data_IF_527673294444
#
_entry.id   IF_527673294444
#
_cell.length_a   1.000
_cell.length_b   1.000
_cell.length_c   1.000
_cell.angle_alpha   90.00
_cell.angle_beta   90.00
_cell.angle_gamma   90.00
#
_symmetry.space_group_name_H-M   'P 1'
#
loop_
_entity.id
_entity.type
_entity.pdbx_description
1 polymer ?
#
# COMPACT_ATOMS: atom_id res chain seq x y z
N UNK A 1 -3.11 -20.12 16.92
CA UNK A 1 -3.10 -19.92 18.00
C UNK A 1 -3.18 -20.96 18.82
N UNK A 2 -4.74 -21.64 18.86
CA UNK A 2 -5.28 -22.48 19.38
C UNK A 2 -3.83 -23.58 19.39
N UNK A 3 -4.25 -24.07 18.16
CA UNK A 3 -2.68 -25.08 17.83
C UNK A 3 -1.39 -25.01 18.93
N UNK A 4 -0.87 -24.06 19.02
CA UNK A 4 0.43 -23.46 19.22
C UNK A 4 0.03 -23.47 20.78
N UNK A 5 -0.87 -22.89 21.60
CA UNK A 5 -1.16 -23.63 22.39
C UNK A 5 -1.48 -24.45 23.54
N UNK A 6 -2.06 -25.28 22.32
CA UNK A 6 -2.02 -26.96 23.04
C UNK A 6 -0.49 -27.99 22.43
N UNK A 7 0.07 -27.32 21.83
CA UNK A 7 1.68 -28.21 21.57
C UNK A 7 2.60 -27.59 22.36
N UNK A 8 2.30 -26.17 23.23
CA UNK A 8 3.05 -25.33 24.15
C UNK A 8 2.19 -25.38 26.07
N UNK A 9 1.94 -26.43 26.52
CA UNK A 9 1.04 -26.47 27.72
C UNK A 9 1.48 -24.92 28.58
N UNK A 10 1.24 -23.96 28.96
CA UNK A 10 1.41 -23.61 29.76
C UNK A 10 1.77 -21.64 28.70
N UNK A 11 1.19 -21.79 27.68
CA UNK A 11 1.62 -20.58 26.73
C UNK A 11 0.19 -20.09 27.38
N UNK A 12 -0.39 -18.80 26.88
CA UNK A 12 -1.44 -18.24 26.53
C UNK A 12 -1.28 -17.14 25.58
N UNK A 13 -1.80 -17.35 24.72
CA UNK A 13 -2.13 -16.84 23.40
C UNK A 13 -3.59 -15.29 23.13
N UNK A 14 -3.40 -14.70 23.33
CA UNK A 14 -4.34 -13.08 23.27
C UNK A 14 -4.14 -12.25 22.25
N UNK A 15 -5.52 -12.28 21.52
CA UNK A 15 -5.44 -11.67 20.18
C UNK A 15 -6.53 -10.58 20.39
N UNK A 16 -5.34 -9.05 20.22
CA UNK A 16 -6.31 -7.97 19.59
C UNK A 16 -6.60 -7.22 18.14
N UNK A 17 -8.15 -7.30 17.75
CA UNK A 17 -7.60 -6.76 16.51
C UNK A 17 -7.95 -5.40 16.67
N UNK A 18 -7.36 -4.69 16.47
CA UNK A 18 -7.24 -3.04 16.28
C UNK A 18 -7.79 -2.56 14.68
N UNK A 19 -8.36 -1.32 14.50
CA UNK A 19 -8.45 -1.12 13.14
C UNK A 19 -7.10 -0.38 12.83
N UNK A 20 -6.76 -0.98 10.83
CA UNK A 20 -6.02 -0.41 10.27
C UNK A 20 -5.25 1.20 10.92
N UNK A 21 -6.11 1.89 10.30
CA UNK A 21 -5.60 3.62 11.00
C UNK A 21 -5.32 4.11 12.36
N UNK A 22 -5.10 3.05 12.83
CA UNK A 22 -4.50 3.42 14.63
C UNK A 22 -3.95 2.24 15.13
N UNK A 23 -4.07 0.66 14.27
CA UNK A 23 -2.50 0.14 14.90
C UNK A 23 -1.34 0.29 15.23
N UNK A 24 -0.91 0.59 13.82
CA UNK A 24 1.03 1.09 13.74
C UNK A 24 0.89 2.14 15.52
N UNK A 25 0.46 3.24 15.35
CA UNK A 25 0.77 3.88 16.37
C UNK A 25 0.31 3.42 17.66
N UNK A 26 -0.92 2.67 17.87
CA UNK A 26 -0.59 2.09 19.28
C UNK A 26 -0.14 1.26 19.38
N UNK A 27 0.58 -0.14 18.81
CA UNK A 27 1.85 -0.53 19.00
C UNK A 27 3.48 0.26 19.61
N UNK A 28 3.23 1.28 18.25
CA UNK A 28 4.57 1.56 18.56
C UNK A 28 4.44 2.58 20.00
N UNK A 29 3.81 3.37 20.26
CA UNK A 29 3.32 3.91 21.41
C UNK A 29 3.15 3.18 22.49
N UNK A 30 2.88 1.89 22.49
CA UNK A 30 3.11 0.76 23.91
C UNK A 30 4.63 0.55 24.30
N UNK A 31 5.44 0.31 22.84
CA UNK A 31 6.98 -0.12 23.02
C UNK A 31 7.61 0.88 23.72
N UNK A 32 7.70 2.22 23.19
CA UNK A 32 8.11 3.41 23.85
C UNK A 32 7.29 3.60 25.18
N UNK A 33 5.89 3.70 25.86
CA UNK A 33 5.70 3.62 26.45
C UNK A 33 6.30 2.53 27.80
N UNK A 34 7.33 1.53 27.22
CA UNK A 34 7.34 -0.01 28.12
C UNK A 34 6.99 -0.69 28.45
N UNK A 35 5.72 -1.03 27.52
CA UNK A 35 4.76 -1.90 27.99
C UNK A 35 4.25 -2.92 26.46
N UNK A 36 5.36 -3.06 25.60
CA UNK A 36 5.31 -3.81 24.33
C UNK A 36 4.28 -5.21 24.19
N UNK A 37 3.25 -5.21 23.27
CA UNK A 37 2.90 -6.28 23.03
C UNK A 37 3.73 -7.31 22.54
N UNK A 38 3.74 -8.28 22.26
CA UNK A 38 4.56 -9.82 22.11
C UNK A 38 5.09 -9.95 20.81
N UNK A 39 4.23 -9.36 19.82
CA UNK A 39 4.48 -9.82 18.57
C UNK A 39 2.86 -8.50 17.93
N UNK A 40 3.28 -7.84 16.66
CA UNK A 40 2.41 -7.41 15.67
C UNK A 40 2.63 -7.10 14.57
N UNK A 41 1.74 -7.17 13.48
CA UNK A 41 1.26 -6.83 12.14
C UNK A 41 1.95 -5.35 12.39
N UNK A 42 2.21 -4.99 11.42
CA UNK A 42 3.16 -3.40 11.11
C UNK A 42 2.89 -3.50 9.82
N UNK A 43 2.93 -2.15 9.18
CA UNK A 43 3.97 -1.91 7.77
C UNK A 43 5.06 -2.40 8.08
N UNK A 44 5.68 -2.66 7.49
CA UNK A 44 7.00 -3.14 6.61
C UNK A 44 8.21 -1.66 6.93
N UNK A 45 7.40 -0.37 6.40
CA UNK A 45 7.89 0.61 6.34
C UNK A 45 8.15 1.25 7.76
N UNK A 46 8.11 0.68 8.93
CA UNK A 46 7.62 1.08 10.36
C UNK A 46 9.31 0.34 11.01
N UNK A 47 9.38 -0.91 9.82
CA UNK A 47 10.74 -1.39 10.69
C UNK A 47 11.98 -1.42 10.93
N UNK A 48 12.19 -0.02 10.04
CA UNK A 48 13.48 0.76 10.11
C UNK A 48 13.59 1.36 11.39
N UNK A 49 12.44 2.33 11.75
CA UNK A 49 12.62 2.88 12.98
C UNK A 49 12.67 2.35 14.14
N UNK A 50 11.29 1.56 14.40
CA UNK A 50 11.74 0.52 15.40
C UNK A 50 13.05 -0.48 15.98
N UNK A 51 13.60 -0.84 14.93
CA UNK A 51 14.84 -1.28 14.73
C UNK A 51 16.22 -0.48 15.72
N UNK A 52 15.86 0.67 14.97
CA UNK A 52 17.28 1.71 15.26
C UNK A 52 16.67 2.12 16.96
N UNK A 53 15.43 2.01 16.96
CA UNK A 53 15.69 2.78 18.85
C UNK A 53 15.65 1.22 19.72
N UNK A 54 15.72 -0.03 18.92
CA UNK A 54 15.72 -1.10 20.02
C UNK A 54 14.29 -1.88 20.15
N UNK A 55 13.50 -1.35 20.16
CA UNK A 55 11.75 -2.04 19.94
C UNK A 55 11.72 -3.26 19.66
N UNK A 56 12.12 -3.77 18.74
CA UNK A 56 12.00 -5.12 18.03
C UNK A 56 13.16 -5.67 17.91
N UNK A 57 12.97 -7.12 18.23
CA UNK A 57 14.06 -8.37 17.63
C UNK A 57 14.57 -8.51 16.41
N UNK A 58 15.35 -8.99 16.02
CA UNK A 58 16.27 -9.33 14.81
C UNK A 58 15.38 -10.85 14.33
N UNK A 59 14.82 -10.70 13.40
CA UNK A 59 14.17 -12.45 12.81
C UNK A 59 15.24 -13.07 12.13
N UNK A 60 14.81 -14.36 12.44
CA UNK A 60 15.76 -14.94 11.96
C UNK A 60 14.66 -16.10 10.82
N UNK A 61 14.57 -15.53 9.40
CA UNK A 61 13.85 -16.34 8.24
C UNK A 61 14.57 -17.62 8.06
N UNK A 62 14.29 -18.61 8.00
CA UNK A 62 15.00 -19.68 7.24
C UNK A 62 15.73 -19.30 6.09
N UNK A 63 16.60 -19.52 5.31
CA UNK A 63 17.24 -20.03 3.83
C UNK A 63 16.43 -20.25 2.85
N UNK A 64 15.43 -21.49 2.93
CA UNK A 64 14.04 -22.23 1.99
C UNK A 64 13.07 -20.83 2.23
N UNK A 65 12.90 -20.70 3.00
CA UNK A 65 11.69 -19.47 3.17
C UNK A 65 11.85 -18.12 2.45
N UNK A 66 12.80 -17.70 2.66
CA UNK A 66 13.91 -16.39 1.70
C UNK A 66 13.62 -16.50 0.31
N UNK A 67 14.46 -17.76 -0.34
CA UNK A 67 13.95 -17.98 -1.35
C UNK A 67 12.41 -18.24 -2.21
N UNK A 68 11.58 -18.39 -1.35
CA UNK A 68 10.19 -18.42 -1.61
C UNK A 68 9.70 -17.08 -2.00
N UNK A 69 10.25 -15.78 -1.34
CA UNK A 69 9.18 -14.59 -1.53
C UNK A 69 10.03 -14.14 -2.62
N UNK A 70 8.48 -13.36 -3.40
CA UNK A 70 8.56 -12.91 -4.91
C UNK A 70 9.98 -11.46 -4.32
N UNK A 71 10.11 -11.51 -5.27
CA UNK A 71 11.70 -10.73 -6.01
C UNK A 71 11.03 -9.15 -5.05
N UNK A 72 12.37 -8.71 -4.54
CA UNK A 72 12.37 -6.87 -3.58
C UNK A 72 11.55 -7.38 -2.01
N UNK A 73 10.71 -8.19 -2.12
CA UNK A 73 9.67 -8.36 -0.58
C UNK A 73 10.90 -8.45 1.01
N UNK A 74 12.42 -9.20 0.67
CA UNK A 74 13.23 -9.46 1.74
C UNK A 74 13.68 -8.05 2.29
N UNK A 75 13.80 -6.68 0.60
CA UNK A 75 14.32 -5.47 1.28
C UNK A 75 13.52 -4.87 2.05
N UNK A 76 12.43 -4.36 1.81
CA UNK A 76 11.66 -4.49 2.73
C UNK A 76 11.57 -4.60 4.64
N UNK A 77 12.24 -5.88 4.68
CA UNK A 77 12.47 -6.00 6.42
C UNK A 77 13.88 -5.91 6.56
N UNK A 78 15.05 -5.79 5.59
CA UNK A 78 16.00 -5.49 5.60
C UNK A 78 16.80 -4.63 6.06
N UNK A 79 17.33 -4.37 7.30
CA UNK A 79 18.08 -2.97 7.64
C UNK A 79 19.44 -3.18 8.03
N UNK A 80 20.56 -2.72 7.62
CA UNK A 80 21.77 -3.03 8.66
C UNK A 80 22.54 -4.32 8.11
N UNK A 81 22.16 -5.22 6.57
CA UNK A 81 22.13 -6.19 6.94
C UNK A 81 21.27 -7.39 7.37
N UNK A 82 20.31 -7.00 7.83
CA UNK A 82 19.97 -7.91 9.34
C UNK A 82 17.97 -7.76 8.73
N UNK A 83 17.42 -8.79 9.11
CA UNK A 83 15.88 -8.75 8.98
C UNK A 83 14.96 -8.57 10.44
N UNK A 84 13.94 -7.85 10.28
CA UNK A 84 13.34 -7.03 11.60
C UNK A 84 12.15 -7.60 11.65
N UNK A 85 11.30 -8.06 10.29
CA UNK A 85 10.41 -8.40 10.30
C UNK A 85 10.09 -9.81 9.69
N UNK A 86 8.75 -10.50 9.75
CA UNK A 86 8.99 -11.41 8.88
C UNK A 86 7.33 -11.02 8.17
N UNK A 87 8.36 -11.35 6.43
CA UNK A 87 6.69 -10.55 5.79
C UNK A 87 6.09 -11.19 5.81
N UNK A 88 4.58 -10.65 5.69
CA UNK A 88 2.81 -11.29 6.09
C UNK A 88 2.31 -11.09 5.24
N UNK A 89 2.13 -9.30 4.44
CA UNK A 89 1.25 -9.42 3.62
C UNK A 89 1.46 -8.54 2.25
N UNK A 90 1.24 -8.46 1.39
CA UNK A 90 1.98 -8.01 0.13
C UNK A 90 0.48 -8.02 -0.86
N UNK A 91 0.82 -6.69 -1.66
CA UNK A 91 -0.22 -6.38 -2.31
C UNK A 91 0.37 -5.29 -3.10
N UNK A 92 0.05 -5.30 -4.85
CA UNK A 92 -0.28 -4.37 -5.74
C UNK A 92 -1.05 -3.63 -5.96
N UNK A 93 -1.62 -2.41 -6.71
CA UNK A 93 -2.38 -1.73 -6.38
C UNK A 93 -3.28 -1.55 -8.15
N UNK A 94 -3.99 -1.57 -8.36
CA UNK A 94 -4.97 -1.43 -9.66
C UNK A 94 -6.41 -0.55 -9.58
N UNK A 95 -6.77 0.08 -10.39
CA UNK A 95 -7.69 1.03 -11.08
C UNK A 95 -9.13 0.09 -10.77
N UNK A 96 -9.91 0.14 -10.31
CA UNK A 96 -11.12 -0.17 -9.90
C UNK A 96 -12.02 0.87 -10.38
N UNK A 97 -13.10 0.27 -11.72
CA UNK A 97 -14.59 0.94 -12.18
C UNK A 97 -15.44 0.27 -11.91
N UNK A 98 -16.39 1.54 -11.92
CA UNK A 98 -17.80 1.15 -11.76
C UNK A 98 -18.59 0.96 -13.42
N UNK A 99 -18.11 0.28 -13.95
CA UNK A 99 -19.14 0.17 -15.25
C UNK A 99 -19.97 0.97 -15.56
N UNK A 100 -21.62 0.50 -14.90
CA UNK A 100 -22.61 1.30 -14.44
C UNK A 100 -22.68 2.60 -14.30
N UNK A 101 -21.43 3.76 -13.99
CA UNK A 101 -21.39 4.70 -13.72
C UNK A 101 -20.71 5.33 -15.10
N UNK A 102 -19.53 4.43 -15.61
CA UNK A 102 -19.43 4.49 -17.07
C UNK A 102 -20.21 5.05 -18.07
N UNK A 103 -20.93 3.95 -18.01
CA UNK A 103 -22.12 3.80 -19.01
C UNK A 103 -23.02 5.06 -19.02
N UNK A 104 -23.52 5.46 -18.26
CA UNK A 104 -24.59 6.25 -17.24
C UNK A 104 -23.53 7.66 -18.42
N UNK A 105 -22.72 7.95 -18.33
CA UNK A 105 -21.65 9.42 -18.37
C UNK A 105 -21.50 8.76 -20.29
N UNK A 106 -21.55 7.99 -20.68
CA UNK A 106 -21.61 7.79 -22.35
C UNK A 106 -20.03 7.38 -22.48
N UNK A 107 -19.57 6.78 -21.57
CA UNK A 107 -18.28 6.13 -21.70
C UNK A 107 -18.13 4.18 -21.29
N UNK A 108 -17.07 3.99 -22.56
CA UNK A 108 -17.26 2.28 -22.46
C UNK A 108 -16.26 2.25 -21.30
N UNK A 109 -16.93 1.20 -20.63
CA UNK A 109 -16.29 0.33 -19.38
C UNK A 109 -14.63 0.01 -20.18
N UNK A 110 -13.97 0.17 -20.69
CA UNK A 110 -12.53 -0.14 -21.23
C UNK A 110 -11.39 0.07 -19.83
N UNK A 111 -10.59 -0.14 -19.76
CA UNK A 111 -9.35 0.67 -19.14
C UNK A 111 -8.35 1.71 -19.74
N UNK A 112 -8.28 2.58 -19.41
CA UNK A 112 -7.95 3.33 -19.40
C UNK A 112 -5.92 2.97 -20.01
N UNK A 113 -5.52 3.32 -20.75
CA UNK A 113 -3.70 2.80 -20.90
C UNK A 113 -2.92 4.04 -20.58
N UNK A 114 -3.81 5.17 -20.62
CA UNK A 114 -3.03 6.45 -20.49
C UNK A 114 -3.32 7.68 -19.46
N UNK A 115 -3.00 8.27 -18.66
CA UNK A 115 -3.56 9.49 -17.76
C UNK A 115 -4.60 10.12 -18.34
N UNK A 116 -4.35 10.64 -19.40
CA UNK A 116 -5.48 11.49 -20.53
C UNK A 116 -6.41 10.47 -20.38
N UNK A 117 -6.41 9.20 -20.99
CA UNK A 117 -7.68 8.54 -21.10
C UNK A 117 -8.57 8.73 -19.65
N UNK A 118 -7.71 8.32 -18.38
CA UNK A 118 -8.38 7.81 -17.55
C UNK A 118 -8.65 9.54 -16.83
N UNK A 119 -8.22 10.67 -17.12
CA UNK A 119 -8.85 11.88 -16.47
C UNK A 119 -9.88 12.29 -17.69
N UNK A 120 -10.00 12.05 -19.05
CA UNK A 120 -11.66 12.17 -20.07
C UNK A 120 -12.21 11.38 -19.34
N UNK A 121 -12.22 9.80 -18.94
CA UNK A 121 -13.44 8.75 -18.56
C UNK A 121 -13.83 9.53 -17.28
N UNK A 122 -13.13 10.22 -16.38
CA UNK A 122 -13.74 10.52 -14.90
C UNK A 122 -14.06 12.19 -15.25
N UNK A 123 -13.87 12.87 -16.37
CA UNK A 123 -14.35 14.30 -16.12
C UNK A 123 -15.71 14.20 -17.25
N UNK A 124 -15.69 13.10 -17.64
CA UNK A 124 -17.14 12.23 -18.67
C UNK A 124 -18.21 12.01 -17.31
N UNK A 125 -17.83 11.05 -16.40
CA UNK A 125 -18.70 10.88 -15.14
C UNK A 125 -18.87 12.27 -14.84
N UNK A 126 -17.96 13.22 -14.37
CA UNK A 126 -18.30 14.72 -13.31
C UNK A 126 -19.18 15.44 -14.04
N UNK A 127 -18.96 15.32 -15.48
CA UNK A 127 -20.15 16.06 -16.29
C UNK A 127 -21.15 15.34 -16.55
N UNK A 128 -21.58 14.28 -16.43
CA UNK A 128 -22.85 13.49 -17.10
C UNK A 128 -23.75 12.97 -16.44
N UNK A 129 -22.80 12.98 -14.80
CA UNK A 129 -24.15 11.94 -13.68
C UNK A 129 -23.85 12.60 -12.87
N UNK A 130 -25.22 13.36 -12.49
CA UNK A 130 -25.41 14.05 -11.28
C UNK A 130 -24.95 13.39 -10.05
N UNK A 131 -24.30 14.03 -8.77
CA UNK A 131 -24.19 13.50 -7.77
C UNK A 131 -23.20 12.20 -7.35
N UNK A 132 -22.05 12.27 -8.89
CA UNK A 132 -21.12 11.55 -8.46
C UNK A 132 -19.87 12.10 -9.55
N UNK A 133 -18.55 11.64 -8.85
CA UNK A 133 -17.54 12.06 -9.31
C UNK A 133 -17.04 11.19 -10.13
N UNK A 134 -15.65 11.86 -11.09
CA UNK A 134 -15.52 10.59 -12.12
C UNK A 134 -14.29 9.48 -10.81
N UNK A 135 -13.62 10.29 -10.12
CA UNK A 135 -12.28 9.41 -9.32
C UNK A 135 -12.57 9.96 -8.02
N UNK A 136 -12.00 8.84 -7.04
CA UNK A 136 -11.61 8.83 -5.77
C UNK A 136 -10.44 9.41 -5.46
N UNK A 137 -9.97 9.97 -5.06
CA UNK A 137 -8.79 11.05 -4.50
C UNK A 137 -8.67 10.80 -2.81
N UNK A 138 -7.60 10.41 -2.81
CA UNK A 138 -7.25 10.30 -1.23
C UNK A 138 -6.39 11.47 -0.60
N UNK A 139 -6.92 12.01 0.14
CA UNK A 139 -5.68 13.99 0.32
C UNK A 139 -6.07 13.63 1.71
N UNK A 140 -6.04 13.12 2.78
CA UNK A 140 -6.17 12.70 4.24
C UNK A 140 -4.60 12.63 5.06
N UNK A 141 -4.71 13.27 5.78
CA UNK A 141 -3.02 13.11 6.52
C UNK A 141 -2.96 12.08 7.08
N UNK A 142 -2.74 10.85 5.81
CA UNK A 142 -2.59 9.21 6.18
C UNK A 142 -1.89 8.49 5.14
N UNK A 143 -1.15 7.37 5.69
CA UNK A 143 -0.58 6.71 4.64
C UNK A 143 -1.10 6.28 3.27
N UNK A 144 -2.09 6.31 2.88
CA UNK A 144 -2.82 6.21 1.86
C UNK A 144 -2.88 7.27 0.56
N UNK A 145 -3.03 8.65 1.04
CA UNK A 145 -2.80 9.50 0.56
C UNK A 145 -1.49 9.48 -0.08
N UNK A 146 0.18 9.42 0.22
CA UNK A 146 1.15 9.28 -0.42
C UNK A 146 0.93 7.92 -1.28
N UNK A 147 0.53 6.76 -0.56
CA UNK A 147 0.27 5.77 -1.52
C UNK A 147 -0.51 5.79 -2.67
N UNK A 148 -1.54 6.59 -2.65
CA UNK A 148 -2.10 6.37 -3.70
C UNK A 148 -1.62 7.18 -4.90
N UNK A 149 -0.82 8.44 -4.17
CA UNK A 149 0.34 9.38 -4.82
C UNK A 149 1.43 8.70 -5.48
N UNK A 150 1.95 7.80 -5.16
CA UNK A 150 2.92 6.91 -5.39
C UNK A 150 2.94 5.78 -6.13
N UNK A 151 1.64 5.28 -6.75
CA UNK A 151 1.28 4.65 -7.82
C UNK A 151 1.26 5.42 -9.28
N UNK A 152 1.12 6.65 -9.19
CA UNK A 152 1.11 7.59 -10.54
C UNK A 152 2.48 7.96 -10.78
N UNK A 153 2.90 8.11 -9.48
CA UNK A 153 4.52 8.15 -9.48
C UNK A 153 5.55 7.37 -10.04
N UNK A 154 5.13 5.92 -10.16
CA UNK A 154 5.86 4.75 -10.64
C UNK A 154 5.05 4.18 -11.87
N UNK A 155 4.20 4.65 -11.83
CA UNK A 155 3.47 4.94 -13.76
C UNK A 155 3.99 6.18 -14.26
N UNK A 156 4.69 6.76 -13.80
CA UNK A 156 5.23 7.86 -14.98
C UNK A 156 6.76 7.88 -14.53
N UNK A 157 7.46 6.73 -14.36
CA UNK A 157 8.89 6.31 -13.92
C UNK A 157 9.93 7.09 -13.10
N UNK A 158 8.87 8.26 -12.05
CA UNK A 158 9.67 8.87 -10.88
C UNK A 158 9.98 7.81 -9.83
N UNK A 159 10.53 8.36 -8.94
CA UNK A 159 11.09 7.87 -7.88
C UNK A 159 11.35 8.72 -6.68
N UNK A 160 11.11 8.34 -5.51
CA UNK A 160 11.43 9.23 -3.82
C UNK A 160 12.83 9.02 -3.71
N UNK A 161 13.59 7.67 -3.76
CA UNK A 161 14.86 7.81 -3.22
C UNK A 161 15.11 6.34 -3.78
N UNK A 162 16.59 6.66 -4.13
CA UNK A 162 17.20 5.58 -4.84
C UNK A 162 17.84 4.37 -3.58
N UNK A 163 16.89 2.84 -3.69
CA UNK A 163 17.45 1.98 -2.66
C UNK A 163 18.81 1.55 -2.75
N UNK A 164 19.65 1.73 -3.78
CA UNK A 164 20.91 1.33 -3.95
C UNK A 164 22.00 2.58 -3.22
N UNK A 165 22.01 3.82 -3.16
CA UNK A 165 22.51 4.90 -3.41
C UNK A 165 22.04 5.44 -2.12
N UNK A 166 20.61 5.48 -1.70
CA UNK A 166 20.27 6.21 -0.60
C UNK A 166 19.94 7.82 -0.46
N UNK A 167 20.15 8.13 -2.03
CA UNK A 167 20.24 9.31 -2.49
C UNK A 167 18.60 9.96 -2.53
N UNK A 168 18.29 11.09 -2.53
CA UNK A 168 16.27 11.41 -2.61
C UNK A 168 16.42 11.78 -3.88
N UNK A 169 15.27 11.35 -4.89
CA UNK A 169 15.84 11.35 -6.02
C UNK A 169 13.88 12.14 -6.22
N UNK A 170 13.36 12.60 -5.12
CA UNK A 170 11.91 13.10 -5.64
C UNK A 170 12.51 14.42 -6.53
N UNK A 171 13.30 15.09 -6.30
CA UNK A 171 13.35 16.40 -7.25
C UNK A 171 13.84 16.02 -8.72
N UNK A 172 12.40 15.65 -9.37
CA UNK A 172 12.97 15.69 -10.73
C UNK A 172 11.25 15.67 -11.65
N UNK A 173 11.51 16.00 -12.65
CA UNK A 173 10.66 16.25 -13.75
C UNK A 173 9.87 14.76 -13.89
N UNK A 174 9.59 13.84 -13.34
CA UNK A 174 8.94 12.78 -13.46
C UNK A 174 7.63 13.01 -12.12
N UNK A 175 8.19 13.46 -11.32
CA UNK A 175 7.82 13.75 -10.42
C UNK A 175 6.72 15.09 -10.30
N UNK A 176 7.29 16.50 -10.47
CA UNK A 176 6.60 17.13 -10.85
C UNK A 176 5.33 17.22 -12.00
N UNK A 177 5.37 16.45 -13.07
CA UNK A 177 4.65 15.77 -14.03
C UNK A 177 3.19 15.23 -12.83
N UNK A 178 3.87 14.17 -12.29
CA UNK A 178 2.76 13.57 -11.39
C UNK A 178 1.99 14.45 -10.40
N UNK A 179 2.69 15.33 -9.94
CA UNK A 179 2.37 16.12 -8.66
C UNK A 179 1.14 17.19 -9.39
N UNK A 180 1.75 17.75 -10.67
CA UNK A 180 0.70 18.18 -11.85
C UNK A 180 -0.54 17.15 -11.87
N UNK A 181 -0.83 16.28 -12.30
CA UNK A 181 -1.62 15.22 -12.80
C UNK A 181 -2.31 15.40 -11.64
N UNK A 182 -2.25 14.57 -10.22
CA UNK A 182 -2.48 14.93 -9.14
C UNK A 182 -3.34 16.04 -8.87
N UNK A 183 -3.07 17.10 -8.88
CA UNK A 183 -3.27 18.15 -8.22
C UNK A 183 -4.87 18.34 -9.95
N UNK A 184 -4.73 18.37 -10.70
CA UNK A 184 -5.54 18.09 -11.94
C UNK A 184 -6.28 17.22 -11.60
N UNK A 185 -6.96 15.66 -11.05
CA UNK A 185 -7.68 15.07 -10.95
C UNK A 185 -8.61 15.53 -9.69
N UNK A 186 -8.05 16.53 -9.13
CA UNK A 186 -8.94 16.84 -7.89
C UNK A 186 -9.90 17.78 -8.30
N UNK A 187 -9.95 18.41 -9.66
CA UNK A 187 -11.16 18.44 -10.16
C UNK A 187 -12.52 18.08 -11.13
N UNK A 188 -12.30 16.38 -10.75
CA UNK A 188 -13.12 15.50 -11.20
C UNK A 188 -13.08 14.42 -10.15
N UNK A 189 -12.40 14.70 -8.88
CA UNK A 189 -12.43 13.23 -7.73
C UNK A 189 -14.12 14.15 -6.67
N UNK A 190 -14.15 13.26 -6.36
CA UNK A 190 -15.12 13.85 -4.83
C UNK A 190 -14.97 15.28 -4.04
N UNK A 191 -16.13 15.66 -3.49
CA UNK A 191 -15.64 17.47 -3.07
C UNK A 191 -14.84 17.12 -1.74
N UNK A 192 -13.82 17.92 -1.14
CA UNK A 192 -12.97 17.92 -0.17
C UNK A 192 -12.34 16.81 -0.16
N UNK A 193 -11.31 16.13 -1.33
CA UNK A 193 -10.56 14.99 -1.36
C UNK A 193 -9.61 14.98 -0.04
N UNK A 194 -9.07 16.53 0.81
CA UNK A 194 -8.67 15.89 2.23
C UNK A 194 -9.16 15.41 2.81
N UNK A 195 -10.29 15.37 3.27
CA UNK A 195 -11.34 14.98 4.13
C UNK A 195 -11.24 12.99 4.52
N UNK A 196 -10.70 12.36 2.82
CA UNK A 196 -10.79 11.56 2.91
C UNK A 196 -9.54 10.55 2.70
N UNK A 197 -9.88 8.80 2.96
CA UNK A 197 -8.38 7.84 2.83
C UNK A 197 -9.07 7.21 2.16
N UNK A 198 -8.56 5.95 1.56
CA UNK A 198 -9.12 5.36 0.60
C UNK A 198 -10.06 4.04 1.11
N UNK A 199 -10.36 3.55 3.04
CA UNK A 199 -11.44 2.61 2.86
C UNK A 199 -12.97 3.51 2.75
N UNK A 200 -12.65 4.93 3.19
CA UNK A 200 -14.11 5.65 3.12
C UNK A 200 -14.16 6.02 1.55
N UNK A 201 -12.93 5.79 0.61
CA UNK A 201 -12.92 5.69 -0.85
C UNK A 201 -14.08 4.56 -1.33
N UNK A 202 -13.73 3.69 -1.02
CA UNK A 202 -14.27 2.35 -1.09
C UNK A 202 -16.14 2.31 -0.60
N UNK A 203 -16.38 3.44 0.69
CA UNK A 203 -17.56 2.91 0.75
C UNK A 203 -18.62 4.24 0.08
N UNK A 204 -18.06 5.20 -0.58
CA UNK A 204 -18.54 5.87 -1.84
C UNK A 204 -18.45 4.99 -3.43
N UNK A 205 -17.51 4.31 -3.36
CA UNK A 205 -17.51 3.57 -4.46
C UNK A 205 -18.86 2.85 -4.53
N UNK A 206 -18.91 2.03 -3.75
CA UNK A 206 -20.16 0.99 -3.26
C UNK A 206 -21.33 1.91 -3.15
N UNK A 207 -21.21 3.14 -3.30
CA UNK A 207 -22.54 4.03 -2.90
C UNK A 207 -22.79 5.13 -4.45
N UNK A 208 -21.96 4.21 -5.17
CA UNK A 208 -22.30 4.85 -6.38
C UNK A 208 -22.09 6.65 -6.46
N UNK A 209 -21.07 7.00 -5.72
CA UNK A 209 -20.64 8.11 -5.49
C UNK A 209 -19.35 8.53 -6.72
N UNK A 210 -18.19 7.84 -6.60
CA UNK A 210 -17.33 7.93 -7.45
C UNK A 210 -17.22 6.52 -8.22
N UNK A 211 -16.57 6.68 -9.70
CA UNK A 211 -16.90 5.82 -10.76
C UNK A 211 -15.37 5.13 -11.11
N UNK A 212 -14.42 5.08 -10.09
CA UNK A 212 -13.08 4.78 -10.13
C UNK A 212 -12.12 5.52 -9.34
N UNK A 213 -11.37 4.44 -8.75
CA UNK A 213 -10.07 4.54 -7.49
C UNK A 213 -9.45 3.78 -7.19
N UNK A 214 -8.29 3.57 -6.89
CA UNK A 214 -6.76 2.66 -6.73
C UNK A 214 -7.65 1.97 -5.42
N UNK A 215 -6.98 0.78 -5.21
CA UNK A 215 -7.58 -0.29 -4.42
C UNK A 215 -6.21 -1.49 -4.53
N UNK A 216 -6.48 -2.32 -3.70
CA UNK A 216 -5.30 -3.65 -3.41
C UNK A 216 -6.61 -4.42 -3.72
N UNK A 217 -5.91 -5.57 -4.13
CA UNK A 217 -6.68 -7.20 -4.39
C UNK A 217 -8.00 -7.13 -3.26
N UNK A 218 -8.00 -6.98 -2.38
CA UNK A 218 -8.96 -7.12 -1.53
C UNK A 218 -10.13 -6.71 -1.85
N UNK A 219 -10.33 -5.42 -2.81
CA UNK A 219 -11.36 -4.62 -2.85
C UNK A 219 -12.70 -5.46 -3.54
N UNK A 220 -12.30 -6.49 -4.86
CA UNK A 220 -13.21 -6.92 -4.88
C UNK A 220 -13.66 -7.77 -3.89
N UNK A 221 -13.29 -8.26 -2.70
CA UNK A 221 -14.38 -8.44 -1.81
C UNK A 221 -14.65 -7.37 -0.54
N UNK A 222 -14.54 -6.28 -0.94
CA UNK A 222 -15.25 -5.52 -0.07
C UNK A 222 -16.47 -4.63 -1.19
N UNK A 223 -16.49 -4.67 -2.37
CA UNK A 223 -17.72 -4.00 -3.27
C UNK A 223 -18.81 -5.15 -3.15
N UNK A 224 -19.97 -3.98 -2.97
CA UNK A 224 -21.42 -4.55 -2.94
C UNK A 224 -21.75 -5.75 -4.11
N UNK A 225 -22.72 -6.61 -3.50
CA UNK A 225 -23.20 -7.66 -4.94
C UNK A 225 -24.10 -6.72 -5.33
N UNK A 226 -24.07 -7.23 -7.13
CA UNK A 226 -24.54 -6.38 -8.02
C UNK A 226 -24.08 -5.42 -8.50
N UNK A 227 -22.98 -4.50 -7.72
CA UNK A 227 -22.51 -3.88 -8.64
C UNK A 227 -21.42 -4.60 -9.64
N UNK A 228 -21.40 -3.59 -10.97
CA UNK A 228 -20.54 -4.53 -12.19
C UNK A 228 -19.23 -3.21 -12.14
N UNK A 229 -18.12 -4.26 -11.43
CA UNK A 229 -17.04 -4.07 -11.43
C UNK A 229 -15.83 -3.93 -11.98
N UNK A 230 -15.36 -3.64 -13.22
CA UNK A 230 -13.67 -3.93 -13.94
C UNK A 230 -12.76 -3.22 -13.54
N UNK A 231 -11.59 -4.06 -13.27
CA UNK A 231 -10.47 -3.60 -12.14
C UNK A 231 -9.31 -3.93 -13.30
N UNK A 232 -8.70 -3.32 -13.59
CA UNK A 232 -7.63 -2.67 -15.08
C UNK A 232 -5.95 -2.87 -13.85
N UNK A 233 -5.14 -2.88 -14.46
CA UNK A 233 -3.84 -2.32 -14.54
C UNK A 233 -4.07 -0.55 -14.14
N UNK A 234 -3.11 0.24 -13.29
CA UNK A 234 -2.86 1.70 -13.10
C UNK A 234 -2.59 2.02 -14.56
N UNK A 235 -3.17 3.13 -15.45
CA UNK A 235 -2.93 3.56 -16.72
C UNK A 235 -1.60 4.54 -16.29
N UNK A 236 -0.48 4.41 -17.35
CA UNK A 236 0.53 4.87 -17.63
C UNK A 236 0.63 6.21 -17.59
N UNK A 237 2.00 7.14 -17.04
CA UNK A 237 1.90 8.42 -17.24
C UNK A 237 2.96 8.66 -18.86
N UNK A 238 2.99 9.70 -19.12
CA UNK A 238 3.89 10.28 -20.25
C UNK A 238 5.36 9.73 -20.46
N UNK A 239 5.95 9.45 -19.31
CA UNK A 239 7.44 9.06 -19.23
C UNK A 239 7.17 7.67 -18.58
N UNK A 240 6.09 6.94 -18.16
CA UNK A 240 6.52 5.58 -17.85
C UNK A 240 5.46 4.34 -18.49
N UNK A 241 5.36 3.31 -17.63
CA UNK A 241 4.33 2.62 -18.08
C UNK A 241 3.11 2.44 -16.84
N UNK A 242 2.76 1.26 -17.15
CA UNK A 242 1.59 0.69 -16.24
C UNK A 242 1.82 0.70 -14.81
N UNK A 243 2.86 0.99 -14.06
CA UNK A 243 3.35 0.96 -12.76
C UNK A 243 2.29 0.82 -11.79
N UNK A 244 3.04 0.24 -10.61
CA UNK A 244 2.25 0.57 -9.10
C UNK A 244 2.73 0.35 -8.08
N UNK A 245 2.18 1.10 -6.73
CA UNK A 245 2.92 0.40 -5.61
C UNK A 245 3.19 -0.65 -5.02
N UNK A 246 4.30 -1.23 -4.61
CA UNK A 246 4.51 -2.21 -3.84
C UNK A 246 4.30 -2.26 -2.75
N UNK A 247 3.39 -2.68 -2.25
CA UNK A 247 3.17 -2.65 -0.53
C UNK A 247 3.31 -3.98 0.20
N UNK A 248 4.29 -3.86 1.25
CA UNK A 248 4.55 -5.40 1.94
C UNK A 248 4.83 -5.16 3.83
N UNK A 249 3.01 -5.53 4.37
CA UNK A 249 3.34 -5.77 5.80
C UNK A 249 3.86 -6.73 6.64
N UNK A 250 4.26 -6.60 7.77
CA UNK A 250 5.15 -7.53 8.55
C UNK A 250 4.85 -7.99 9.79
N UNK A 251 5.26 -9.05 10.28
CA UNK A 251 4.94 -9.45 11.69
C UNK A 251 6.15 -8.85 12.38
N UNK A 252 6.50 -7.96 13.09
CA UNK A 252 7.34 -7.52 14.13
C UNK A 252 6.90 -8.50 15.50
N UNK A 253 8.11 -8.75 16.02
CA UNK A 253 8.14 -9.53 17.54
C UNK A 253 9.15 -8.16 18.61
N UNK A 254 8.21 -7.65 19.29
CA UNK A 254 8.66 -6.74 20.48
C UNK A 254 9.63 -7.28 21.23
N UNK A 255 10.79 -6.41 21.47
CA UNK A 255 11.80 -6.39 22.86
C UNK A 255 11.38 -6.21 24.14
N UNK A 256 11.78 -6.85 25.03
CA UNK A 256 11.56 -6.47 26.42
C UNK A 256 10.02 -6.90 26.65
N UNK A 257 9.25 -8.18 26.52
CA UNK A 257 8.52 -8.44 26.71
C UNK A 257 8.45 -9.93 27.63
N UNK A 258 9.50 -10.60 27.95
CA UNK A 258 9.59 -11.33 28.64
C UNK A 258 9.30 -12.94 27.99
N UNK A 259 8.91 -12.89 27.03
CA UNK A 259 7.68 -13.90 25.92
C UNK A 259 8.64 -13.85 24.74
N UNK A 260 9.96 -13.08 24.37
CA UNK A 260 10.17 -12.97 22.95
C UNK A 260 10.60 -14.55 22.18
N UNK A 261 10.97 -15.60 22.51
CA UNK A 261 11.00 -16.63 22.27
C UNK A 261 10.03 -17.22 21.95
N UNK A 262 8.78 -17.39 22.53
CA UNK A 262 7.66 -17.86 22.27
C UNK A 262 6.59 -16.83 21.24
N UNK A 263 6.91 -15.86 21.31
CA UNK A 263 6.78 -14.55 20.21
C UNK A 263 7.08 -15.27 18.70
N UNK A 264 8.44 -15.12 18.98
CA UNK A 264 9.02 -15.33 17.64
C UNK A 264 8.91 -16.61 16.98
N UNK A 265 9.09 -17.60 17.77
CA UNK A 265 8.10 -19.13 17.65
C UNK A 265 7.12 -18.85 16.42
N UNK A 266 5.65 -18.13 17.52
CA UNK A 266 4.86 -18.15 16.61
C UNK A 266 4.36 -17.60 15.49
N UNK A 267 5.17 -16.44 15.65
CA UNK A 267 5.90 -15.62 14.65
C UNK A 267 5.95 -16.02 13.02
N UNK A 268 6.72 -17.24 13.28
CA UNK A 268 7.74 -17.83 11.94
C UNK A 268 6.60 -18.48 11.41
N UNK A 269 5.85 -19.20 12.50
CA UNK A 269 4.74 -20.49 12.10
C UNK A 269 4.17 -19.64 11.31
N UNK A 270 3.05 -18.65 11.95
CA UNK A 270 2.06 -18.12 11.25
C UNK A 270 2.55 -17.25 9.78
N UNK A 271 3.80 -17.01 9.28
CA UNK A 271 4.30 -16.27 8.23
C UNK A 271 4.62 -16.95 7.37
N UNK A 272 4.96 -18.75 7.64
CA UNK A 272 5.61 -19.57 6.57
C UNK A 272 4.84 -20.49 6.10
N UNK A 273 4.93 -21.45 5.33
CA UNK A 273 3.92 -22.67 4.42
C UNK A 273 2.84 -22.66 4.31
N UNK A 274 2.03 -23.53 4.58
CA UNK A 274 0.36 -23.60 4.29
C UNK A 274 -0.01 -22.16 5.28
N UNK A 275 0.14 -21.81 6.43
CA UNK A 275 -0.44 -20.52 7.07
C UNK A 275 -0.22 -18.91 6.06
N UNK A 276 0.77 -18.70 5.85
CA UNK A 276 0.75 -17.81 4.79
C UNK A 276 0.27 -17.75 3.83
N UNK A 277 0.17 -19.14 3.16
CA UNK A 277 -0.73 -19.43 1.93
C UNK A 277 -1.94 -19.35 2.19
N UNK A 278 -2.80 -19.68 3.03
CA UNK A 278 -4.26 -19.53 3.58
C UNK A 278 -4.24 -17.80 3.63
N UNK A 279 -3.50 -17.31 4.62
CA UNK A 279 -3.43 -15.85 4.52
C UNK A 279 -3.74 -15.24 3.54
N UNK A 280 -2.40 -15.24 2.61
CA UNK A 280 -2.91 -14.45 1.35
C UNK A 280 -4.25 -14.80 0.12
N UNK A 281 -4.81 -16.35 0.34
CA UNK A 281 -6.11 -16.72 -0.33
C UNK A 281 -7.04 -15.83 0.56
N UNK A 282 -7.30 -16.09 2.13
CA UNK A 282 -8.81 -16.08 2.95
C UNK A 282 -8.65 -14.52 2.96
N UNK A 283 -7.40 -13.26 2.98
CA UNK A 283 -7.54 -11.97 2.79
C UNK A 283 -7.59 -11.41 1.61
N UNK A 284 -7.29 -12.04 0.17
CA UNK A 284 -7.54 -12.13 -0.69
C UNK A 284 -6.03 -10.84 -1.40
N UNK A 285 -4.83 -10.96 -1.05
CA UNK A 285 -3.32 -10.65 -1.08
C UNK A 285 -2.88 -10.95 -2.72
N UNK A 286 -2.13 -10.43 -2.93
CA UNK A 286 -1.40 -10.35 -4.18
C UNK A 286 -0.21 -11.78 -3.31
N UNK A 287 0.03 -13.25 -3.96
CA UNK A 287 1.12 -13.71 -3.29
C UNK A 287 2.34 -13.38 -2.56
N UNK A 288 2.61 -13.23 -1.86
CA UNK A 288 3.87 -12.24 -1.28
C UNK A 288 4.68 -13.69 -1.37
N UNK A 289 4.92 -15.20 -1.51
CA UNK A 289 5.68 -16.18 -1.85
C UNK A 289 5.52 -16.52 -3.66
N UNK A 290 6.18 -17.37 -4.21
CA UNK A 290 6.35 -18.03 -5.12
C UNK A 290 6.21 -19.10 -5.44
N UNK A 291 4.40 -19.42 -5.25
CA UNK A 291 3.38 -20.69 -4.48
C UNK A 291 3.65 -21.18 -6.09
N UNK A 292 3.66 -22.68 -6.07
CA UNK A 292 3.81 -23.51 -7.45
C UNK A 292 2.06 -23.31 -7.77
N UNK A 293 1.37 -23.07 -6.78
CA UNK A 293 -0.53 -22.72 -7.02
C UNK A 293 -0.55 -21.76 -7.96
N UNK A 294 0.35 -20.64 -8.60
CA UNK A 294 0.40 -19.38 -9.18
C UNK A 294 0.15 -19.41 -10.82
N UNK A 295 -0.91 -19.35 -11.53
CA UNK A 295 -1.18 -20.01 -13.07
C UNK A 295 -1.55 -20.96 -12.53
N UNK A 296 -1.58 -21.68 -11.81
CA UNK A 296 -2.09 -23.17 -11.99
C UNK A 296 -3.67 -23.41 -11.25
N UNK A 297 -3.93 -23.10 -9.88
CA UNK A 297 -4.95 -23.53 -9.12
C UNK A 297 -5.34 -22.41 -8.71
N UNK A 298 -7.23 -21.96 -8.70
CA UNK A 298 -7.68 -20.94 -7.76
C UNK A 298 -7.24 -20.39 -6.96
N UNK A 299 -7.32 -19.34 -5.83
CA UNK A 299 -7.53 -18.24 -6.56
C UNK A 299 -6.70 -17.84 -7.86
N UNK A 300 -5.16 -18.12 -8.18
CA UNK A 300 -4.61 -17.23 -8.54
C UNK A 300 -4.01 -17.78 -9.93
N UNK A 301 -5.28 -18.69 -10.47
CA UNK A 301 -4.61 -18.68 -12.21
C UNK A 301 -6.18 -18.13 -12.34
N UNK A 302 -6.97 -17.11 -11.72
CA UNK A 302 -8.37 -16.38 -12.42
C UNK A 302 -7.35 -14.65 -13.23
N UNK A 303 -7.51 -14.57 -14.07
CA UNK A 303 -7.21 -13.13 -14.70
C UNK A 303 -7.31 -12.04 -13.77
N UNK A 304 -8.39 -11.53 -12.97
CA UNK A 304 -7.83 -10.86 -11.79
C UNK A 304 -6.87 -10.74 -11.22
N UNK A 305 -6.49 -12.13 -10.58
CA UNK A 305 -5.35 -12.17 -9.48
C UNK A 305 -4.35 -12.24 -10.14
N UNK A 306 -3.99 -12.77 -11.32
CA UNK A 306 -2.75 -13.16 -12.56
C UNK A 306 -2.77 -11.25 -12.99
N UNK A 307 -3.49 -10.40 -13.05
CA UNK A 307 -3.15 -8.99 -13.40
C UNK A 307 -2.44 -8.06 -12.52
N UNK A 308 -2.53 -8.65 -11.08
CA UNK A 308 -2.06 -8.17 -9.81
C UNK A 308 -0.70 -8.68 -9.68
N UNK A 309 -0.58 -10.00 -10.16
CA UNK A 309 0.51 -10.68 -10.35
C UNK A 309 2.00 -10.13 -11.09
N UNK A 310 1.12 -10.30 -12.39
CA UNK A 310 2.03 -9.73 -13.42
C UNK A 310 2.09 -8.03 -13.23
N UNK A 311 1.71 -7.10 -12.30
CA UNK A 311 1.92 -5.99 -11.85
C UNK A 311 3.67 -5.40 -11.11
N UNK A 312 3.55 -6.98 -10.57
CA UNK A 312 4.95 -7.23 -9.63
C UNK A 312 6.27 -6.71 -10.19
N UNK A 313 6.40 -6.79 -11.44
CA UNK A 313 7.54 -7.11 -12.74
C UNK A 313 7.72 -4.95 -12.74
N UNK A 314 6.37 -4.44 -12.95
CA UNK A 314 6.22 -2.73 -13.72
C UNK A 314 6.53 -2.03 -12.03
N UNK A 315 6.54 -2.55 -10.69
CA UNK A 315 5.76 -1.63 -9.43
C UNK A 315 7.55 -1.25 -8.68
N UNK A 316 7.34 -0.24 -7.80
CA UNK A 316 8.27 0.57 -7.03
C UNK A 316 7.78 0.05 -5.84
N UNK A 317 9.36 -0.42 -5.03
CA UNK A 317 8.36 -0.19 -3.64
C UNK A 317 8.21 1.02 -3.13
N UNK A 318 7.90 0.68 -1.51
CA UNK A 318 7.62 1.58 -0.77
C UNK A 318 8.73 2.04 0.00
N UNK A 319 8.99 3.65 -0.11
CA UNK A 319 10.07 4.29 -0.36
C UNK A 319 10.26 3.92 1.81
N UNK A 320 11.37 3.76 2.54
CA UNK A 320 11.59 3.27 3.52
C UNK A 320 12.88 4.49 4.12
N UNK A 321 12.12 4.96 5.28
CA UNK A 321 12.90 6.11 5.86
C UNK A 321 13.03 5.91 7.40
N UNK A 322 13.90 6.32 8.35
CA UNK A 322 13.84 6.04 9.94
C UNK A 322 12.68 6.53 10.34
N UNK A 323 12.68 8.10 9.79
CA UNK A 323 11.78 8.85 10.82
C UNK A 323 10.59 8.64 9.39
N UNK A 324 9.61 7.42 9.49
CA UNK A 324 8.48 7.66 8.39
C UNK A 324 7.63 7.98 8.39
N UNK A 325 7.44 8.56 9.50
CA UNK A 325 6.34 9.69 10.16
C UNK A 325 6.62 10.64 9.85
N UNK A 326 7.64 11.10 9.73
CA UNK A 326 8.15 12.83 9.09
C UNK A 326 7.92 12.66 8.03
N UNK A 327 8.59 11.37 6.77
CA UNK A 327 8.47 11.04 5.32
C UNK A 327 7.19 11.33 5.48
N UNK A 328 6.38 10.86 5.74
CA UNK A 328 4.87 10.47 5.74
C UNK A 328 3.99 12.47 6.03
N UNK A 329 4.49 12.56 6.41
CA UNK A 329 4.11 14.11 6.49
C UNK A 329 4.54 14.91 5.03
N UNK A 330 5.68 14.98 5.14
CA UNK A 330 6.55 15.66 3.90
C UNK A 330 5.69 15.44 2.44
N UNK A 331 5.30 14.13 2.66
CA UNK A 331 4.81 14.12 1.13
C UNK A 331 3.40 14.27 1.32
N UNK A 332 2.65 14.07 2.48
CA UNK A 332 1.61 14.62 2.24
C UNK A 332 1.47 16.29 2.44
N UNK A 333 1.58 16.62 2.99
CA UNK A 333 1.88 18.51 2.81
C UNK A 333 2.11 18.73 1.28
N UNK A 334 3.24 17.98 0.67
CA UNK A 334 3.85 18.39 -0.84
C UNK A 334 2.00 18.01 -1.71
N UNK A 335 1.38 16.95 -1.75
CA UNK A 335 0.36 16.08 -2.08
C UNK A 335 -0.70 16.88 -2.27
N UNK A 336 -1.24 17.96 -0.95
CA UNK A 336 -2.43 18.61 0.01
C UNK A 336 -1.88 19.92 -0.55
N UNK A 337 -0.87 20.38 -0.85
CA UNK A 337 -0.32 21.42 -1.97
C UNK A 337 -0.57 21.83 -2.89
N UNK A 338 -0.77 20.40 -3.85
CA UNK A 338 -1.10 20.18 -5.24
C UNK A 338 -2.93 20.19 -5.89
N UNK A 339 -3.25 19.35 -4.29
CA UNK A 339 -5.09 19.21 -4.88
C UNK A 339 -5.35 20.54 -3.80
N UNK A 340 -5.32 21.82 -3.60
CA UNK A 340 -5.48 22.98 -2.80
C UNK A 340 -5.30 23.65 -4.37
N UNK A 341 -4.11 23.39 -5.11
CA UNK A 341 -3.66 24.49 -5.93
C UNK A 341 -2.77 25.76 -5.26
N UNK A 342 -1.88 25.49 -4.18
CA UNK A 342 -1.11 26.36 -3.12
C UNK A 342 0.15 25.62 -3.85
N UNK A 343 0.69 26.75 -4.22
CA UNK A 343 1.84 26.57 -5.06
C UNK A 343 2.16 25.99 -6.20
N UNK A 344 3.25 26.63 -6.51
CA UNK A 344 3.65 25.69 -7.92
C UNK A 344 4.03 24.04 -8.08
N UNK A 345 3.79 23.62 -8.52
CA UNK A 345 4.41 22.04 -8.32
C UNK A 345 5.72 21.53 -8.51
N UNK A 346 7.08 22.50 -9.11
CA UNK A 346 8.08 22.25 -8.89
C UNK A 346 8.74 22.58 -7.81
N UNK A 347 7.98 24.00 -7.26
CA UNK A 347 8.35 24.23 -5.69
C UNK A 347 8.21 23.27 -4.84
N UNK A 348 7.35 22.78 -4.54
CA UNK A 348 6.42 22.14 -3.61
C UNK A 348 7.12 20.85 -3.37
N UNK A 349 7.50 19.73 -4.91
CA UNK A 349 8.85 19.02 -5.08
C UNK A 349 10.49 19.29 -4.50
N UNK A 350 10.16 20.56 -4.87
CA UNK A 350 11.89 21.06 -4.40
C UNK A 350 11.51 20.93 -3.02
N UNK A 351 11.06 21.85 -2.33
CA UNK A 351 10.90 21.52 -0.92
C UNK A 351 10.77 20.34 -0.36
N UNK A 352 9.78 19.66 -0.69
CA UNK A 352 9.66 18.53 0.00
C UNK A 352 11.02 17.24 -0.23
N UNK A 353 11.42 17.81 -1.38
CA UNK A 353 13.00 16.68 -1.30
C UNK A 353 14.21 17.23 -0.91
N UNK A 354 14.21 19.02 -0.28
CA UNK A 354 15.18 19.53 0.61
C UNK A 354 14.82 18.84 2.12
N UNK A 355 13.83 18.61 2.65
CA UNK A 355 12.98 18.45 3.89
C UNK A 355 13.37 16.46 3.61
N UNK A 356 13.19 15.73 2.78
CA UNK A 356 13.38 14.40 3.00
C UNK A 356 14.99 14.52 3.48
N UNK A 357 15.81 15.16 2.99
CA UNK A 357 17.06 14.44 3.24
C UNK A 357 17.74 14.43 5.11
N UNK A 358 17.01 14.93 5.89
CA UNK A 358 16.86 15.15 6.93
C UNK A 358 16.30 13.96 8.00
N UNK A 359 15.57 12.90 7.00
CA UNK A 359 14.97 12.06 7.88
C UNK A 359 15.40 10.43 7.12
N UNK A 360 16.33 10.32 6.19
CA UNK A 360 16.90 9.71 5.04
C UNK A 360 17.52 8.40 6.10
#
# INVERSE_FOLDING_TARGET
>A
ADKYMEDNPGVTVTLEAVPWGTCQDKVINLAIAGDPVAFSYVGSRTLKGLAENGHILETNIPASQKAMYQPGILNTVTHMGKTWGFPHAFSTKALFMNCGLLEKAGVACEGPQTWDELYSMAEAVTKNVDGAAGIGLAGKDFDNTMHQFLNYLYSNGGQVIDPMTNEITLNSSNTVETLEFYGKLANVAQEGPLAWERSQLTELFNDEKIAMYINGPWGRGQHKEGLDVKTVRIPAGPQGNQGTLLITDSVAVFSNTGVEKEAMELASIITSGDSQYSLDTDWGLTPIMQYPQIGNEAPYNEDYWMMFIDAIGDGGPEPLFVDYKAFQTVMNSMIQGAILGEGDAADLVAEAAEELEEYK
#
